data_IF_371675427455
#
_entry.id   IF_371675427455
#
_cell.length_a   1.000
_cell.length_b   1.000
_cell.length_c   1.000
_cell.angle_alpha   90.00
_cell.angle_beta   90.00
_cell.angle_gamma   90.00
#
_symmetry.space_group_name_H-M   'P 1'
#
loop_
_entity.id
_entity.type
_entity.pdbx_description
1 polymer ?
#
# COMPACT_ATOMS: atom_id res chain seq x y z
N UNK A 1 7.06 12.95 27.70
CA UNK A 1 6.52 12.08 26.97
C UNK A 1 6.30 13.30 25.57
N UNK A 2 7.22 13.18 24.65
CA UNK A 2 7.40 13.98 23.46
C UNK A 2 6.09 13.50 23.03
N UNK A 3 5.33 14.66 22.77
CA UNK A 3 4.04 14.71 22.13
C UNK A 3 4.57 15.71 20.48
N UNK A 4 4.87 14.32 19.72
CA UNK A 4 5.00 14.38 18.39
C UNK A 4 3.38 14.84 17.61
N UNK A 5 3.52 16.78 17.26
CA UNK A 5 2.45 16.95 16.47
C UNK A 5 3.15 17.27 15.15
N UNK A 6 2.65 16.44 14.53
CA UNK A 6 3.20 17.09 13.11
C UNK A 6 1.71 17.11 11.72
N UNK A 7 1.95 18.07 11.46
CA UNK A 7 1.55 18.77 10.41
C UNK A 7 2.04 18.47 8.96
N UNK A 8 1.82 17.40 8.37
CA UNK A 8 1.74 17.14 6.88
C UNK A 8 0.96 16.71 5.66
N UNK A 9 0.67 16.68 4.37
CA UNK A 9 -0.04 16.95 3.54
C UNK A 9 -0.05 15.00 3.70
N UNK A 10 -1.64 14.61 3.07
CA UNK A 10 -2.01 13.51 2.95
C UNK A 10 -0.79 12.69 1.71
N UNK A 11 -0.39 13.14 0.68
CA UNK A 11 0.41 13.01 -0.05
C UNK A 11 1.80 12.70 0.74
N UNK A 12 2.04 12.99 1.96
CA UNK A 12 3.61 12.84 2.44
C UNK A 12 3.29 11.63 3.32
N UNK A 13 1.94 11.90 3.80
CA UNK A 13 1.72 10.65 4.97
C UNK A 13 1.43 9.23 3.75
N UNK A 14 1.38 8.94 2.81
CA UNK A 14 1.11 7.95 2.05
C UNK A 14 2.63 7.93 1.62
N UNK A 15 3.00 8.63 1.02
CA UNK A 15 5.03 8.20 0.90
C UNK A 15 5.75 7.64 2.07
N UNK A 16 5.31 8.24 3.22
CA UNK A 16 5.85 7.43 4.69
C UNK A 16 5.64 6.35 4.88
N UNK A 17 4.50 5.86 4.39
CA UNK A 17 3.74 4.86 4.39
C UNK A 17 4.66 3.83 3.88
N UNK A 18 3.85 3.98 2.54
CA UNK A 18 5.26 3.38 1.61
C UNK A 18 6.32 2.57 1.49
N UNK A 19 6.87 4.12 2.29
CA UNK A 19 8.41 3.69 1.79
C UNK A 19 8.75 2.55 3.10
N UNK A 20 8.05 2.75 4.34
CA UNK A 20 8.12 1.75 5.22
C UNK A 20 7.69 0.41 4.98
N UNK A 21 6.47 0.45 4.15
CA UNK A 21 6.34 -1.08 3.97
C UNK A 21 7.20 -1.53 2.91
N UNK A 22 7.22 -1.03 1.79
CA UNK A 22 7.76 -1.52 1.18
C UNK A 22 10.07 -1.67 1.76
N UNK A 23 10.44 -0.95 2.81
CA UNK A 23 11.63 -1.38 3.23
C UNK A 23 11.43 -2.63 4.42
N UNK A 24 10.20 -2.78 4.68
CA UNK A 24 9.69 -4.24 5.29
C UNK A 24 9.59 -5.20 4.20
N UNK A 25 8.59 -5.31 3.34
CA UNK A 25 8.75 -6.07 2.56
C UNK A 25 9.80 -7.01 2.08
N UNK A 26 10.55 -5.61 1.47
CA UNK A 26 12.26 -6.25 0.88
C UNK A 26 13.07 -6.73 1.95
N UNK A 27 12.99 -6.48 3.46
CA UNK A 27 13.64 -6.56 4.06
C UNK A 27 13.09 -8.14 4.90
N UNK A 28 11.84 -8.37 4.56
CA UNK A 28 11.22 -9.76 4.56
C UNK A 28 11.77 -11.09 3.70
N UNK A 29 12.67 -11.69 4.96
CA UNK A 29 13.28 -13.07 3.97
C UNK A 29 12.76 -13.31 2.93
N UNK A 30 12.92 -13.89 1.55
CA UNK A 30 12.08 -15.03 0.64
C UNK A 30 11.80 -16.27 1.09
N UNK A 31 10.70 -16.39 2.04
CA UNK A 31 9.95 -17.36 2.35
C UNK A 31 9.68 -18.08 1.53
N UNK A 32 9.88 -19.86 0.63
CA UNK A 32 9.66 -20.36 -0.24
C UNK A 32 7.78 -20.01 -0.13
N UNK A 33 7.16 -19.46 -0.81
CA UNK A 33 5.72 -20.12 -1.36
C UNK A 33 5.65 -21.34 -1.52
N UNK A 34 5.08 -22.31 -0.31
CA UNK A 34 4.11 -23.43 -0.64
C UNK A 34 3.05 -22.92 -1.68
N UNK A 35 3.36 -23.07 -3.22
CA UNK A 35 2.50 -23.24 -4.01
C UNK A 35 1.37 -24.50 -4.04
N UNK A 36 -0.23 -24.21 -3.54
CA UNK A 36 -0.92 -24.99 -3.53
C UNK A 36 -1.22 -26.05 -4.90
N UNK A 37 -0.77 -25.50 -5.89
CA UNK A 37 -0.96 -26.19 -7.60
C UNK A 37 0.51 -25.46 -7.84
N UNK A 38 0.82 -27.19 -8.74
CA UNK A 38 2.24 -27.08 -9.82
C UNK A 38 0.79 -26.57 -10.97
N UNK A 39 2.24 -25.31 -11.56
CA UNK A 39 1.35 -24.75 -13.08
C UNK A 39 1.57 -25.73 -13.95
N UNK A 40 0.99 -25.56 -15.04
CA UNK A 40 1.07 -26.41 -16.38
C UNK A 40 2.27 -26.01 -17.18
N UNK A 41 2.52 -26.73 -17.84
CA UNK A 41 3.68 -26.40 -19.31
C UNK A 41 3.70 -25.08 -19.62
N UNK A 42 2.11 -24.70 -19.98
CA UNK A 42 1.61 -22.98 -20.63
C UNK A 42 1.69 -22.24 -19.98
N UNK A 43 1.84 -22.43 -18.46
CA UNK A 43 1.30 -21.08 -17.57
C UNK A 43 3.23 -21.13 -17.36
N UNK A 44 4.16 -21.84 -17.44
CA UNK A 44 5.84 -22.00 -17.30
C UNK A 44 6.41 -20.88 -18.43
N UNK A 45 6.22 -21.71 -19.43
CA UNK A 45 6.28 -20.68 -20.73
C UNK A 45 5.45 -19.54 -20.57
N UNK A 46 4.45 -19.06 -19.86
CA UNK A 46 4.49 -17.28 -20.31
C UNK A 46 4.34 -16.79 -18.98
N UNK A 47 4.58 -17.03 -17.96
CA UNK A 47 4.67 -16.56 -16.70
C UNK A 47 6.43 -17.12 -16.08
N UNK A 48 7.05 -17.86 -16.53
CA UNK A 48 8.13 -18.60 -15.65
C UNK A 48 8.04 -19.64 -14.62
N UNK A 49 9.01 -19.95 -14.09
CA UNK A 49 8.88 -20.97 -12.63
C UNK A 49 8.38 -20.14 -11.85
N UNK A 50 7.37 -20.40 -11.03
CA UNK A 50 7.09 -19.75 -9.99
C UNK A 50 7.84 -20.11 -8.87
N UNK A 51 8.78 -21.17 -8.93
CA UNK A 51 9.71 -21.42 -7.51
C UNK A 51 11.09 -20.58 -7.62
N UNK A 52 11.31 -20.08 -9.14
CA UNK A 52 13.00 -19.60 -9.28
C UNK A 52 12.10 -17.90 -9.04
N UNK A 53 11.37 -17.18 -9.22
CA UNK A 53 11.05 -15.40 -9.22
C UNK A 53 11.61 -14.93 -7.67
N UNK A 54 12.63 -14.72 -7.45
CA UNK A 54 12.99 -13.93 -6.16
C UNK A 54 11.79 -12.99 -6.12
N UNK A 55 11.16 -13.04 -5.02
CA UNK A 55 10.51 -11.71 -5.07
C UNK A 55 11.19 -10.47 -5.45
N UNK A 56 10.63 -9.76 -6.67
CA UNK A 56 11.22 -8.70 -7.00
C UNK A 56 11.07 -7.40 -6.34
N UNK A 57 11.96 -6.90 -5.57
CA UNK A 57 12.14 -5.61 -4.98
C UNK A 57 11.13 -4.71 -5.27
N UNK A 58 10.39 -4.20 -4.69
CA UNK A 58 9.60 -3.48 -5.14
C UNK A 58 9.89 -2.15 -4.93
N UNK A 59 9.74 -1.32 -5.71
CA UNK A 59 10.21 0.16 -6.10
C UNK A 59 9.36 0.87 -5.00
N UNK A 60 9.61 1.25 -4.15
CA UNK A 60 9.01 2.52 -3.17
C UNK A 60 8.33 4.00 -4.21
N UNK A 61 8.64 4.42 -5.25
CA UNK A 61 8.46 5.48 -5.70
C UNK A 61 7.37 4.75 -7.39
N UNK A 62 7.44 3.59 -7.36
CA UNK A 62 6.31 3.11 -8.32
C UNK A 62 4.83 2.99 -7.78
N UNK A 63 4.92 2.37 -6.33
CA UNK A 63 4.24 1.94 -5.41
C UNK A 63 3.54 3.46 -5.11
N UNK A 64 4.08 4.87 -4.77
CA UNK A 64 3.61 5.73 -4.83
C UNK A 64 2.91 6.60 -5.45
N UNK A 65 3.71 6.62 -7.05
CA UNK A 65 2.55 6.88 -8.33
C UNK A 65 0.85 6.55 -8.23
N UNK A 66 1.01 4.80 -7.43
CA UNK A 66 0.22 4.28 -7.64
C UNK A 66 -0.69 4.34 -6.81
N UNK A 67 -0.84 4.75 -6.09
CA UNK A 67 -1.28 5.04 -4.51
C UNK A 67 -2.04 6.26 -4.75
N UNK A 68 -1.22 7.44 -5.38
CA UNK A 68 -1.72 8.57 -5.40
C UNK A 68 -2.94 8.81 -6.05
N UNK A 69 -2.09 7.82 -7.94
CA UNK A 69 -3.23 7.82 -9.04
C UNK A 69 -5.03 6.99 -8.11
N UNK A 70 -4.76 5.80 -7.44
CA UNK A 70 -5.94 4.97 -6.99
C UNK A 70 -6.39 6.19 -5.78
N UNK A 71 -5.75 7.13 -5.40
CA UNK A 71 -6.60 7.97 -4.12
C UNK A 71 -7.39 8.88 -5.24
N UNK A 72 -6.93 9.47 -6.23
CA UNK A 72 -7.85 10.10 -7.24
C UNK A 72 -8.97 9.87 -7.80
N UNK A 73 -8.38 8.53 -7.99
CA UNK A 73 -9.61 7.55 -8.95
C UNK A 73 -10.70 6.56 -7.83
N UNK A 74 -10.51 7.65 -6.62
CA UNK A 74 -11.22 6.60 -5.68
C UNK A 74 -11.46 5.23 -5.37
N UNK A 75 -10.45 4.97 -5.51
CA UNK A 75 -9.90 3.18 -5.01
C UNK A 75 -9.95 3.36 -3.85
N UNK A 76 -9.68 3.72 -2.91
CA UNK A 76 -9.74 4.09 -1.28
C UNK A 76 -10.18 5.14 -1.12
N UNK A 77 -10.64 4.99 0.49
CA UNK A 77 -10.27 6.46 1.52
C UNK A 77 -9.54 6.94 2.54
N UNK A 78 -9.05 7.51 3.11
CA UNK A 78 -8.49 7.99 4.06
C UNK A 78 -8.99 8.66 5.09
N UNK A 79 -9.35 7.57 5.86
CA UNK A 79 -9.95 8.61 7.58
C UNK A 79 -8.41 9.23 8.71
N UNK A 80 -8.68 10.59 9.03
CA UNK A 80 -7.81 10.85 10.16
C UNK A 80 -8.28 10.87 11.22
N UNK A 81 -8.60 10.11 12.21
CA UNK A 81 -9.40 9.97 13.51
C UNK A 81 -10.94 9.97 12.29
N UNK A 82 -11.82 10.66 12.70
CA UNK A 82 -13.74 10.87 12.29
C UNK A 82 -13.00 11.39 11.18
N UNK A 83 -12.54 12.07 10.44
CA UNK A 83 -12.49 13.05 8.85
C UNK A 83 -11.94 12.49 7.99
N UNK A 84 -12.68 12.24 6.87
CA UNK A 84 -11.95 11.53 5.71
C UNK A 84 -11.30 13.11 5.48
N UNK A 85 -10.35 12.71 4.48
CA UNK A 85 -9.00 13.55 3.75
C UNK A 85 -9.66 13.80 1.82
N UNK A 86 -9.95 14.31 1.89
CA UNK A 86 -10.59 14.37 0.02
C UNK A 86 -9.48 15.10 -0.67
N UNK A 87 -8.61 15.72 -0.98
CA UNK A 87 -6.85 16.47 -1.49
C UNK A 87 -6.30 15.30 -0.96
N UNK A 88 -5.09 15.12 -1.68
CA UNK A 88 -3.62 14.56 -1.26
C UNK A 88 -2.91 15.84 -1.02
N UNK A 89 -3.26 17.32 -0.96
CA UNK A 89 -2.44 18.59 -0.80
C UNK A 89 -3.43 19.11 0.83
N UNK A 90 -4.08 18.74 1.05
CA UNK A 90 -4.80 18.66 2.27
C UNK A 90 -4.07 18.39 3.65
N UNK A 91 -3.60 19.35 4.73
CA UNK A 91 -2.93 19.13 5.73
C UNK A 91 -3.93 18.22 7.03
N UNK A 92 -3.30 17.19 7.20
CA UNK A 92 -3.44 16.60 8.12
C UNK A 92 -2.78 16.30 9.90
N UNK A 93 -2.97 17.00 10.62
CA UNK A 93 -2.55 16.91 12.32
C UNK A 93 -2.88 15.31 12.57
N UNK A 94 -1.40 15.11 12.71
CA UNK A 94 -0.84 13.70 13.27
C UNK A 94 -0.78 13.80 14.93
N UNK A 95 -1.26 13.46 15.56
CA UNK A 95 -1.12 13.47 17.01
C UNK A 95 -0.81 11.92 17.51
N UNK A 96 -0.57 12.15 18.31
CA UNK A 96 0.19 10.45 18.98
C UNK A 96 -1.27 9.58 19.50
N UNK A 97 -2.57 9.95 19.49
CA UNK A 97 -3.94 9.17 19.44
C UNK A 97 -4.88 9.42 18.29
N UNK A 98 -4.15 10.26 17.00
CA UNK A 98 -4.66 10.07 15.75
C UNK A 98 -4.34 8.94 14.98
N UNK A 99 -5.66 8.23 14.68
CA UNK A 99 -5.58 6.85 13.95
C UNK A 99 -5.74 7.23 12.78
N UNK A 100 -4.96 6.72 11.69
CA UNK A 100 -5.18 7.34 10.51
C UNK A 100 -5.55 5.83 9.55
N UNK A 101 -6.53 5.64 9.02
CA UNK A 101 -7.64 4.46 8.29
C UNK A 101 -7.08 4.49 6.71
N UNK A 102 -6.99 3.95 5.96
CA UNK A 102 -7.12 3.50 4.49
C UNK A 102 -7.89 2.56 4.14
N UNK A 103 -9.16 3.01 3.89
CA UNK A 103 -10.27 2.36 3.49
C UNK A 103 -10.44 2.00 2.05
N UNK A 104 -10.27 0.57 1.35
CA UNK A 104 -10.04 0.08 0.11
C UNK A 104 -11.68 0.24 -0.63
N UNK A 105 -12.28 0.67 -1.17
CA UNK A 105 -13.26 0.92 -1.91
C UNK A 105 -13.56 -0.49 -2.87
N UNK A 106 -14.50 -1.07 -2.65
CA UNK A 106 -14.69 -2.09 -3.62
C UNK A 106 -16.40 -1.84 -4.39
N UNK A 107 -16.60 -2.25 -5.45
CA UNK A 107 -17.95 -2.51 -6.05
C UNK A 107 -19.12 -3.30 -5.52
N UNK A 108 -19.88 -2.52 -4.86
CA UNK A 108 -21.55 -3.69 -4.52
C UNK A 108 -22.11 -4.14 -5.56
N UNK A 109 -21.47 -5.47 -5.35
CA UNK A 109 -22.43 -6.31 -6.26
C UNK A 109 -23.53 -6.90 -6.00
N UNK A 110 -24.60 -5.88 -6.18
CA UNK A 110 -25.74 -6.32 -6.03
C UNK A 110 -26.20 -7.61 -6.57
N UNK A 111 -27.44 -8.10 -6.02
CA UNK A 111 -27.34 -9.78 -5.66
C UNK A 111 -28.24 -9.73 -7.41
#
# INVERSE_FOLDING_TARGET
MQIFEERLTLRELIRRRIHQEVAEHNAASPQPRRALVQPTSTERALNGDPGERPRRRVDPQRQIALAEQAFRSNGFVVLVGDRQVEELDDEVDLRRDTEVTFLKLVPLVGG
#
